data_IF_986223495941
#
_entry.id   IF_986223495941
#
_cell.length_a   1.000
_cell.length_b   1.000
_cell.length_c   1.000
_cell.angle_alpha   90.00
_cell.angle_beta   90.00
_cell.angle_gamma   90.00
#
_symmetry.space_group_name_H-M   'P 1'
#
loop_
_entity.id
_entity.type
_entity.pdbx_description
1 polymer ?
#
# COMPACT_ATOMS: atom_id res chain seq x y z
N UNK A 1 38.41 20.58 -13.82
CA UNK A 1 37.15 20.61 -13.02
C UNK A 1 36.25 19.32 -12.85
N UNK A 2 36.90 18.75 -12.03
CA UNK A 2 36.79 16.70 -11.68
C UNK A 2 36.75 17.22 -10.27
N UNK A 3 36.53 17.49 -9.11
CA UNK A 3 36.18 17.38 -7.51
C UNK A 3 35.08 17.03 -7.36
N UNK A 4 34.32 17.41 -7.97
CA UNK A 4 32.32 16.67 -7.88
C UNK A 4 32.14 15.32 -7.61
N UNK A 5 32.91 14.96 -8.42
CA UNK A 5 32.58 13.02 -8.55
C UNK A 5 32.46 12.47 -7.81
N UNK A 6 33.58 12.67 -6.75
CA UNK A 6 33.25 11.45 -5.16
C UNK A 6 32.10 12.42 -4.54
N UNK A 7 31.68 12.95 -4.61
CA UNK A 7 30.35 13.63 -3.79
C UNK A 7 29.23 13.40 -4.24
N UNK A 8 29.05 13.46 -5.63
CA UNK A 8 27.69 12.67 -6.25
C UNK A 8 27.55 11.22 -6.18
N UNK A 9 28.60 10.82 -5.73
CA UNK A 9 28.45 9.14 -5.69
C UNK A 9 27.94 8.38 -4.03
N UNK A 10 28.10 9.55 -3.19
CA UNK A 10 28.07 9.92 -2.13
C UNK A 10 26.48 9.70 -2.02
N UNK A 11 25.95 10.72 -2.26
CA UNK A 11 24.84 11.19 -2.17
C UNK A 11 23.43 10.12 -2.82
N UNK A 12 24.12 9.57 -4.54
CA UNK A 12 23.76 8.35 -4.65
C UNK A 12 23.14 7.42 -4.22
N UNK A 13 24.06 6.88 -3.08
CA UNK A 13 23.85 6.15 -1.24
C UNK A 13 22.92 6.87 -0.58
N UNK A 14 23.03 7.37 -0.50
CA UNK A 14 22.62 8.39 1.06
C UNK A 14 21.12 8.62 0.64
N UNK A 15 20.74 9.08 -0.68
CA UNK A 15 19.27 9.59 -0.91
C UNK A 15 18.30 8.40 -0.87
N UNK A 16 18.59 6.92 -1.51
CA UNK A 16 17.48 5.94 -1.40
C UNK A 16 17.57 5.64 -0.01
N UNK A 17 18.37 5.55 0.91
CA UNK A 17 18.98 5.24 2.44
C UNK A 17 17.40 6.42 3.31
N UNK A 18 17.23 7.35 2.94
CA UNK A 18 16.81 8.39 3.34
C UNK A 18 15.19 8.38 3.11
N UNK A 19 15.28 8.17 1.69
CA UNK A 19 13.95 7.81 1.17
C UNK A 19 13.42 6.11 2.05
N UNK A 20 14.12 5.05 2.08
CA UNK A 20 13.62 3.85 3.11
C UNK A 20 13.30 4.53 4.40
N UNK A 21 14.31 5.27 5.16
CA UNK A 21 14.04 5.67 6.45
C UNK A 21 12.84 6.34 6.54
N UNK A 22 12.16 7.10 5.59
CA UNK A 22 11.36 7.92 5.37
C UNK A 22 10.32 7.18 5.27
N UNK A 23 9.94 6.41 4.50
CA UNK A 23 8.94 5.52 4.27
C UNK A 23 8.72 4.12 5.55
N UNK A 24 9.96 3.80 6.39
CA UNK A 24 9.72 2.73 7.65
C UNK A 24 9.08 3.39 8.58
N UNK A 25 9.78 4.99 9.18
CA UNK A 25 9.22 6.03 9.75
C UNK A 25 7.65 6.07 9.99
N UNK A 26 7.34 5.95 8.63
CA UNK A 26 5.59 6.11 8.36
C UNK A 26 4.76 5.08 8.87
N UNK A 27 5.89 3.76 9.26
CA UNK A 27 5.32 2.15 9.84
C UNK A 27 5.17 2.99 11.13
N UNK A 28 5.08 3.79 11.94
CA UNK A 28 5.53 3.59 13.26
C UNK A 28 4.20 4.62 13.51
N UNK A 29 3.04 3.06 13.90
CA UNK A 29 2.08 3.75 14.27
C UNK A 29 1.81 4.66 15.24
N UNK A 30 1.36 5.94 14.95
CA UNK A 30 1.50 7.08 15.67
C UNK A 30 0.05 6.94 16.38
N UNK A 31 0.67 7.14 18.00
CA UNK A 31 -0.23 6.54 18.78
C UNK A 31 -1.12 7.52 19.59
N UNK A 32 -2.24 7.78 18.34
CA UNK A 32 -3.61 8.34 18.38
C UNK A 32 -4.45 7.68 18.81
N UNK A 33 -4.92 6.30 19.06
CA UNK A 33 -5.26 5.47 19.39
C UNK A 33 -5.42 5.45 20.82
N UNK A 34 -4.64 6.02 21.34
CA UNK A 34 -4.35 5.93 22.74
C UNK A 34 -5.63 6.73 23.95
N UNK A 35 -5.73 8.25 23.22
CA UNK A 35 -6.70 9.08 24.38
C UNK A 35 -8.39 9.73 23.63
N UNK A 36 -8.45 9.43 21.94
CA UNK A 36 -9.67 9.54 21.41
C UNK A 36 -9.96 8.93 20.86
N UNK A 37 -9.73 7.50 20.65
CA UNK A 37 -10.65 6.46 19.40
C UNK A 37 -10.78 6.91 17.83
N UNK A 38 -9.94 7.86 17.94
CA UNK A 38 -9.36 8.84 16.04
C UNK A 38 -9.28 7.73 15.55
N UNK A 39 -9.97 7.44 14.34
CA UNK A 39 -9.62 6.61 13.12
C UNK A 39 -8.69 7.43 12.34
N UNK A 40 -7.08 7.23 11.99
CA UNK A 40 -6.08 7.47 11.34
C UNK A 40 -7.05 8.43 9.91
N UNK A 41 -6.79 8.81 9.72
CA UNK A 41 -7.20 9.62 8.01
C UNK A 41 -6.51 8.15 7.22
N UNK A 42 -5.49 8.12 6.98
CA UNK A 42 -5.36 6.62 6.33
C UNK A 42 -5.80 5.66 6.36
N UNK A 43 -6.48 4.97 7.94
CA UNK A 43 -7.04 4.29 8.05
C UNK A 43 -8.52 4.38 7.25
N UNK A 44 -9.34 5.73 7.57
CA UNK A 44 -10.55 5.86 6.55
C UNK A 44 -10.12 5.86 5.07
N UNK A 45 -9.02 6.29 4.54
CA UNK A 45 -8.82 5.93 2.94
C UNK A 45 -8.35 4.73 2.89
N UNK A 46 -7.89 3.67 3.51
CA UNK A 46 -7.80 2.81 3.57
C UNK A 46 -9.20 2.00 3.09
N UNK A 47 -10.07 2.04 4.12
CA UNK A 47 -11.57 1.70 4.10
C UNK A 47 -12.38 1.84 2.89
N UNK A 48 -12.09 3.25 2.46
CA UNK A 48 -12.90 3.41 1.14
C UNK A 48 -12.01 2.59 0.13
N UNK A 49 -10.79 2.74 -0.35
CA UNK A 49 -10.28 1.68 -1.12
C UNK A 49 -10.73 -0.03 -0.60
N UNK A 50 -10.89 -0.45 0.42
CA UNK A 50 -11.55 -1.58 0.69
C UNK A 50 -12.70 -1.60 0.01
N UNK A 51 -13.87 -1.38 0.25
CA UNK A 51 -15.53 -1.20 -0.07
C UNK A 51 -15.25 -1.02 -1.93
N UNK A 52 -14.47 0.18 -2.35
CA UNK A 52 -14.22 -0.25 -3.57
C UNK A 52 -13.66 -1.43 -4.44
N UNK A 53 -12.64 -1.86 -3.76
CA UNK A 53 -12.25 -3.35 -4.11
C UNK A 53 -13.27 -4.46 -4.13
N UNK A 54 -13.86 -4.64 -2.82
CA UNK A 54 -15.12 -5.72 -3.31
C UNK A 54 -15.91 -4.84 -4.15
N UNK A 55 -16.37 -4.04 -4.39
CA UNK A 55 -17.03 -3.83 -5.25
C UNK A 55 -16.55 -4.31 -6.62
N UNK A 56 -15.23 -3.80 -6.92
CA UNK A 56 -14.73 -4.85 -8.53
C UNK A 56 -14.73 -6.49 -8.31
N UNK A 57 -14.51 -6.72 -7.30
CA UNK A 57 -14.82 -8.26 -7.01
C UNK A 57 -15.56 -8.67 -7.63
N UNK A 58 -17.00 -8.07 -6.91
CA UNK A 58 -18.81 -8.47 -7.29
C UNK A 58 -18.88 -8.05 -8.76
N UNK A 59 -17.70 -7.65 -9.53
CA UNK A 59 -18.19 -7.32 -10.97
C UNK A 59 -17.11 -8.58 -12.04
N UNK A 60 -16.16 -9.31 -11.18
CA UNK A 60 -15.75 -10.03 -12.02
C UNK A 60 -16.04 -11.26 -12.25
N UNK A 61 -16.57 -11.99 -13.64
CA UNK A 61 -16.67 -13.02 -14.11
C UNK A 61 -16.26 -14.67 -12.82
N UNK A 62 -16.26 -14.46 -11.87
CA UNK A 62 -15.39 -15.29 -10.92
C UNK A 62 -16.77 -16.08 -10.08
N UNK A 63 -16.05 -17.45 -10.42
CA UNK A 63 -17.28 -18.59 -9.16
C UNK A 63 -17.20 -17.58 -7.90
N UNK A 64 -18.60 -18.23 -7.31
CA UNK A 64 -18.96 -17.63 -6.06
C UNK A 64 -17.67 -17.61 -4.98
N UNK A 65 -17.04 -18.60 -4.85
CA UNK A 65 -15.75 -19.42 -3.86
C UNK A 65 -14.62 -18.33 -4.13
N UNK A 66 -14.38 -18.03 -5.12
CA UNK A 66 -13.08 -17.61 -5.48
C UNK A 66 -13.62 -16.07 -4.87
N UNK A 67 -14.57 -15.11 -5.23
CA UNK A 67 -14.67 -14.12 -4.86
C UNK A 67 -15.24 -13.56 -3.52
N UNK A 68 -15.77 -14.88 -2.47
CA UNK A 68 -15.49 -14.84 -1.44
C UNK A 68 -13.89 -14.89 -0.60
N UNK A 69 -13.00 -15.56 -1.13
CA UNK A 69 -12.05 -15.61 -0.64
C UNK A 69 -10.97 -14.32 -0.83
N UNK A 70 -11.53 -13.54 -2.14
CA UNK A 70 -10.51 -12.23 -2.22
C UNK A 70 -11.09 -10.82 -1.58
N UNK A 71 -12.52 -11.15 -1.46
CA UNK A 71 -13.05 -10.15 -0.22
C UNK A 71 -12.05 -10.50 1.20
N UNK A 72 -11.84 -11.69 1.76
CA UNK A 72 -11.23 -12.03 3.03
C UNK A 72 -9.72 -11.35 2.38
N UNK A 73 -9.12 -11.59 1.51
CA UNK A 73 -7.97 -11.41 1.42
C UNK A 73 -7.53 -10.37 1.54
N UNK A 74 -8.14 -9.05 0.86
CA UNK A 74 -8.77 -7.50 0.99
C UNK A 74 -8.63 -6.96 2.09
N UNK A 75 -8.90 -8.21 3.33
CA UNK A 75 -9.10 -7.00 4.28
C UNK A 75 -7.63 -7.48 5.31
N UNK A 76 -7.11 -8.16 5.02
CA UNK A 76 -6.12 -8.09 5.47
C UNK A 76 -4.45 -7.52 5.26
N UNK A 77 -4.16 -6.82 6.24
CA UNK A 77 -2.58 -5.63 5.76
C UNK A 77 -2.10 -6.52 4.56
N UNK A 78 -2.07 -4.88 3.63
CA UNK A 78 -1.48 -5.63 2.35
C UNK A 78 -2.19 -6.17 1.20
N UNK A 79 -3.29 -6.83 2.08
CA UNK A 79 -3.99 -7.76 0.78
C UNK A 79 -4.79 -6.62 -0.37
N UNK A 80 -5.23 -5.50 -0.04
CA UNK A 80 -5.60 -4.36 -1.58
C UNK A 80 -4.13 -4.33 -2.40
N UNK A 81 -3.04 -3.87 -1.78
CA UNK A 81 -2.07 -4.14 -2.38
C UNK A 81 -1.56 -5.74 -3.60
N UNK A 82 -1.96 -6.67 -3.05
CA UNK A 82 -2.07 -7.96 -3.70
C UNK A 82 -3.47 -8.09 -4.76
N UNK A 83 -3.96 -7.66 -4.44
CA UNK A 83 -5.40 -7.50 -5.19
C UNK A 83 -5.51 -6.71 -6.54
N UNK A 84 -4.48 -6.09 -6.65
CA UNK A 84 -4.25 -4.78 -7.89
C UNK A 84 -3.44 -5.63 -8.24
N UNK A 85 -2.47 -6.50 -8.11
CA UNK A 85 -1.01 -6.75 -8.42
C UNK A 85 -1.32 -7.57 -9.31
N UNK A 86 -2.26 -8.76 -8.83
CA UNK A 86 -2.70 -10.11 -9.34
C UNK A 86 -3.93 -9.71 -10.09
N UNK A 87 -4.76 -9.05 -9.77
CA UNK A 87 -6.34 -9.36 -10.60
C UNK A 87 -6.26 -7.81 -11.61
N UNK A 88 -5.34 -6.47 -11.54
CA UNK A 88 -4.97 -6.19 -12.50
C UNK A 88 -4.22 -6.09 -13.72
N UNK A 89 -3.40 -7.83 -13.36
CA UNK A 89 -2.93 -8.37 -14.49
C UNK A 89 -3.56 -8.69 -15.32
N UNK A 90 -5.01 -9.58 -15.55
CA UNK A 90 -5.75 -10.05 -16.13
C UNK A 90 -7.18 -9.01 -16.46
N UNK A 91 -6.76 -7.76 -15.88
CA UNK A 91 -7.46 -6.28 -16.61
C UNK A 91 -7.08 -5.76 -18.05
N UNK A 92 -6.00 -6.25 -18.76
CA UNK A 92 -5.89 -5.95 -19.71
C UNK A 92 -6.12 -6.71 -21.04
N UNK A 93 -7.26 -6.39 -21.34
CA UNK A 93 -7.52 -6.25 -22.90
C UNK A 93 -7.61 -4.90 -23.92
#
# INVERSE_FOLDING_TARGET
>A
MNKLAPYINRLSFAAPLLALSLIVSSCSRPNLYKNNGAVSLFGVIYYILAALTILDIFKQPWGIIKKLIWTLVVLVPFGLILYYLISGRNKKS
#
